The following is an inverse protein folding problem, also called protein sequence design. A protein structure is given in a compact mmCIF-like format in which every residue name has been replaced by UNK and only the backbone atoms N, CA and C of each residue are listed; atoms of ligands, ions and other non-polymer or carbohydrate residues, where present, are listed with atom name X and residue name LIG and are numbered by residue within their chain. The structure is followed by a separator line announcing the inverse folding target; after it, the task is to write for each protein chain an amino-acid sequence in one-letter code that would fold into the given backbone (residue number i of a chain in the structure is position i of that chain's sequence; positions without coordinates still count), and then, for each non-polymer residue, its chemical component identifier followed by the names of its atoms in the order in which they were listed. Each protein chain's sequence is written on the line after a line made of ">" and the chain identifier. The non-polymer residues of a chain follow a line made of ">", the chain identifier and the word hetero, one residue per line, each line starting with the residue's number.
data_IF_432035562391
#
_entry.id   IF_432035562391
#
_cell.length_a   1.000
_cell.length_b   1.000
_cell.length_c   1.000
_cell.angle_alpha   90.00
_cell.angle_beta   90.00
_cell.angle_gamma   90.00
#
_symmetry.space_group_name_H-M   'P 1'
#
loop_
_entity.id
_entity.type
_entity.pdbx_description
1 polymer ?
#
# COMPACT_ATOMS: atom_id res chain seq x y z
N UNK A 1 55.97 6.40 -25.97
CA UNK A 1 54.90 7.29 -27.18
C UNK A 1 53.92 6.68 -27.27
N UNK A 2 53.07 7.30 -26.50
CA UNK A 2 51.11 6.52 -26.62
C UNK A 2 50.63 7.15 -27.81
N UNK A 3 50.67 6.32 -28.31
CA UNK A 3 49.59 6.13 -30.02
C UNK A 3 48.46 7.23 -29.97
N UNK A 4 48.85 8.48 -30.33
CA UNK A 4 47.57 9.47 -30.33
C UNK A 4 46.54 8.59 -30.92
N UNK A 5 46.55 8.43 -31.97
CA UNK A 5 45.64 7.49 -32.70
C UNK A 5 44.75 6.76 -32.27
N UNK A 6 45.17 5.86 -31.44
CA UNK A 6 44.73 4.61 -30.51
C UNK A 6 43.86 5.57 -29.41
N UNK A 7 44.34 6.24 -28.57
CA UNK A 7 43.72 6.92 -27.63
C UNK A 7 42.60 7.69 -28.12
N UNK A 8 42.35 8.49 -29.27
CA UNK A 8 41.29 9.04 -29.51
C UNK A 8 40.15 7.86 -30.59
N UNK A 9 40.82 6.81 -30.99
CA UNK A 9 39.75 5.67 -31.21
C UNK A 9 39.50 5.04 -30.12
N UNK A 10 40.02 5.10 -28.80
CA UNK A 10 39.37 4.37 -27.61
C UNK A 10 38.34 5.56 -27.22
N UNK A 11 38.78 6.62 -26.86
CA UNK A 11 37.73 7.95 -26.35
C UNK A 11 36.45 8.23 -27.30
N UNK A 12 36.48 8.14 -28.29
CA UNK A 12 35.44 7.79 -29.36
C UNK A 12 34.54 6.87 -29.42
N UNK A 13 35.15 5.99 -29.40
CA UNK A 13 34.26 4.16 -28.72
C UNK A 13 33.24 4.51 -27.55
N UNK A 14 34.40 4.96 -26.44
CA UNK A 14 33.72 5.14 -25.39
C UNK A 14 32.35 6.43 -25.23
N UNK A 15 32.79 7.49 -25.95
CA UNK A 15 31.60 8.51 -26.14
C UNK A 15 30.59 8.28 -27.00
N UNK A 16 31.03 7.33 -27.90
CA UNK A 16 29.50 6.77 -28.77
C UNK A 16 28.61 5.85 -28.22
N UNK A 17 29.41 4.77 -27.11
CA UNK A 17 28.53 4.15 -26.60
C UNK A 17 27.43 5.22 -25.52
N UNK A 18 28.43 5.45 -24.48
CA UNK A 18 27.68 6.39 -23.95
C UNK A 18 26.48 7.70 -24.23
N UNK A 19 26.99 7.95 -25.36
CA UNK A 19 25.89 8.53 -26.12
C UNK A 19 24.56 8.27 -26.73
N UNK A 20 24.72 6.69 -27.08
CA UNK A 20 24.20 6.00 -27.34
C UNK A 20 23.16 5.14 -26.08
N UNK A 21 23.52 5.21 -24.94
CA UNK A 21 22.99 4.88 -23.96
C UNK A 21 21.76 6.20 -23.87
N UNK A 22 22.58 7.64 -23.41
CA UNK A 22 21.87 8.59 -23.27
C UNK A 22 20.41 9.18 -24.36
N UNK A 23 20.89 8.63 -25.60
CA UNK A 23 19.50 8.84 -26.29
C UNK A 23 18.62 7.56 -26.20
N UNK A 24 19.03 6.65 -25.92
CA UNK A 24 18.34 5.13 -25.45
C UNK A 24 17.17 5.90 -23.76
N UNK A 25 17.99 6.53 -22.92
CA UNK A 25 17.36 7.23 -21.67
C UNK A 25 16.25 7.83 -22.49
N UNK A 26 17.38 8.89 -22.66
CA UNK A 26 16.04 10.19 -23.58
C UNK A 26 14.85 9.83 -24.09
N UNK A 27 15.04 8.83 -25.24
CA UNK A 27 13.97 7.98 -26.36
C UNK A 27 13.05 7.45 -25.24
N UNK A 28 13.63 6.64 -23.78
CA UNK A 28 12.83 5.94 -22.67
C UNK A 28 11.78 6.92 -22.30
N UNK A 29 12.16 7.90 -21.72
CA UNK A 29 11.30 8.69 -21.29
C UNK A 29 10.63 9.48 -22.50
N UNK A 30 10.35 9.16 -23.59
CA UNK A 30 9.08 9.56 -24.67
C UNK A 30 8.21 8.13 -24.76
N UNK A 31 9.64 7.41 -24.69
CA UNK A 31 8.10 6.09 -25.19
C UNK A 31 7.74 5.36 -23.66
N UNK A 32 7.81 5.60 -22.42
CA UNK A 32 7.47 5.62 -21.23
C UNK A 32 6.36 6.72 -20.51
N UNK A 33 7.13 7.93 -20.92
CA UNK A 33 5.65 8.96 -20.53
C UNK A 33 4.91 8.97 -21.95
N UNK A 34 3.94 7.79 -21.97
CA UNK A 34 2.68 8.46 -22.98
C UNK A 34 2.48 9.27 -21.52
N UNK A 35 2.32 10.20 -21.50
CA UNK A 35 1.64 12.03 -20.85
C UNK A 35 0.37 11.36 -22.08
N UNK A 36 -0.55 10.90 -22.37
CA UNK A 36 -1.46 12.10 -22.59
C UNK A 36 -2.21 12.92 -22.49
N UNK A 37 -1.06 14.34 -23.05
CA UNK A 37 -1.29 15.46 -22.96
C UNK A 37 -2.77 15.79 -24.07
N UNK A 38 -4.00 15.98 -23.80
CA UNK A 38 -4.61 16.93 -23.29
C UNK A 38 -4.64 18.20 -22.22
N UNK A 39 -4.81 19.21 -23.29
CA UNK A 39 -4.98 20.86 -22.73
C UNK A 39 -4.03 21.21 -21.37
N UNK A 40 -4.54 20.34 -20.47
CA UNK A 40 -4.44 20.80 -18.89
C UNK A 40 -3.84 20.12 -17.66
N UNK A 41 -2.89 19.19 -18.16
CA UNK A 41 -1.69 18.55 -17.85
C UNK A 41 -1.76 17.42 -16.56
N UNK A 42 -3.44 17.11 -16.97
CA UNK A 42 -3.31 15.48 -16.13
C UNK A 42 -3.15 14.16 -16.95
N UNK A 43 -2.61 12.88 -16.03
CA UNK A 43 -1.72 11.96 -16.26
C UNK A 43 -3.63 10.78 -16.88
N UNK A 44 -3.74 10.46 -17.83
CA UNK A 44 -5.07 9.43 -18.01
C UNK A 44 -4.36 8.37 -18.23
N UNK A 45 -4.31 7.14 -17.87
CA UNK A 45 -4.33 5.74 -17.89
C UNK A 45 -4.79 5.04 -19.28
N UNK A 46 -3.31 4.84 -19.82
CA UNK A 46 -3.74 3.97 -21.47
C UNK A 46 -4.78 3.30 -21.62
N UNK A 47 -5.15 1.99 -20.86
CA UNK A 47 -6.55 1.01 -20.96
C UNK A 47 -7.48 1.20 -20.34
N UNK A 48 -8.68 1.72 -20.04
CA UNK A 48 -10.14 1.54 -19.47
C UNK A 48 -10.60 -0.21 -19.05
N UNK A 49 -10.42 -0.73 -18.62
CA UNK A 49 -11.53 -2.21 -18.38
C UNK A 49 -12.94 -1.89 -18.49
N UNK A 50 -13.62 -1.72 -19.60
CA UNK A 50 -14.99 -1.46 -19.76
C UNK A 50 -16.17 -2.26 -19.12
N UNK A 51 -16.46 -1.91 -17.36
CA UNK A 51 -17.50 -2.62 -17.32
C UNK A 51 -19.04 -1.73 -17.59
N UNK A 52 -19.43 -2.00 -18.01
CA UNK A 52 -20.34 -1.49 -18.75
C UNK A 52 -21.42 -0.25 -18.01
N UNK A 53 -21.34 0.69 -18.02
CA UNK A 53 -23.34 1.36 -18.24
C UNK A 53 -22.30 3.22 -19.09
N UNK A 54 -23.09 3.42 -20.04
CA UNK A 54 -22.42 4.64 -20.40
C UNK A 54 -23.88 5.29 -20.15
N UNK A 55 -23.31 6.49 -19.00
CA UNK A 55 -24.58 7.84 -18.93
C UNK A 55 -23.43 8.66 -18.64
N UNK A 56 -22.86 9.44 -19.04
CA UNK A 56 -22.18 10.90 -18.77
C UNK A 56 -22.51 11.25 -17.44
N UNK A 57 -22.24 11.42 -16.31
CA UNK A 57 -21.96 12.18 -15.50
C UNK A 57 -20.93 12.45 -14.76
N UNK A 58 -19.41 13.22 -15.23
CA UNK A 58 -18.78 13.28 -14.81
C UNK A 58 -18.51 12.89 -12.98
N UNK A 59 -18.47 11.55 -12.86
CA UNK A 59 -17.99 11.38 -11.36
C UNK A 59 -17.12 12.66 -11.27
N UNK A 60 -17.76 13.39 -10.38
CA UNK A 60 -17.30 14.16 -8.98
C UNK A 60 -16.28 13.46 -8.46
N UNK A 61 -14.92 13.53 -8.30
CA UNK A 61 -13.87 13.09 -7.64
C UNK A 61 -14.54 13.15 -5.63
N UNK A 62 -15.64 13.15 -5.21
CA UNK A 62 -15.79 13.14 -3.55
C UNK A 62 -15.01 12.44 -3.13
N UNK A 63 -13.96 13.08 -2.57
CA UNK A 63 -13.04 12.48 -1.41
C UNK A 63 -14.10 11.39 -0.77
N UNK A 64 -14.78 10.48 -0.76
CA UNK A 64 -15.53 9.84 0.25
C UNK A 64 -14.87 9.43 1.54
N UNK A 65 -15.32 10.09 2.32
CA UNK A 65 -14.63 9.65 4.15
C UNK A 65 -14.22 8.26 3.80
N UNK A 66 -13.46 7.71 4.80
CA UNK A 66 -13.33 6.62 5.18
C UNK A 66 -14.57 6.31 6.50
N UNK A 67 -15.23 6.97 6.73
CA UNK A 67 -16.68 6.22 7.67
C UNK A 67 -17.70 6.44 6.67
N UNK A 68 -17.56 6.76 5.42
CA UNK A 68 -18.94 6.27 4.69
C UNK A 68 -18.21 4.90 3.79
N UNK A 69 -16.96 4.75 3.68
CA UNK A 69 -16.43 3.62 2.91
C UNK A 69 -16.71 2.39 3.89
N UNK A 70 -15.81 2.51 5.73
CA UNK A 70 -16.46 1.70 6.13
C UNK A 70 -18.22 1.60 6.65
N UNK A 71 -19.03 2.29 6.42
CA UNK A 71 -20.76 2.10 6.26
C UNK A 71 -21.16 1.39 4.99
N UNK A 72 -20.00 1.54 3.84
CA UNK A 72 -20.05 0.42 2.65
C UNK A 72 -19.19 -0.60 2.59
N UNK A 73 -18.65 -0.89 3.53
CA UNK A 73 -17.93 -2.28 4.00
C UNK A 73 -18.57 -3.31 3.47
N UNK A 74 -17.71 -4.14 3.00
CA UNK A 74 -17.62 -5.83 2.87
C UNK A 74 -17.03 -6.73 3.37
N UNK A 75 -17.64 -7.50 4.84
CA UNK A 75 -16.51 -8.09 5.36
C UNK A 75 -16.05 -9.75 4.37
N UNK A 76 -16.89 -9.81 3.76
CA UNK A 76 -16.77 -10.91 2.50
C UNK A 76 -15.16 -10.33 2.11
N UNK A 77 -14.83 -9.17 1.14
CA UNK A 77 -14.15 -8.69 0.57
C UNK A 77 -12.82 -7.99 1.78
N UNK A 78 -13.11 -8.19 3.20
CA UNK A 78 -12.34 -7.93 4.05
C UNK A 78 -11.76 -9.34 4.74
N UNK A 79 -12.20 -10.62 4.56
CA UNK A 79 -12.14 -12.04 4.55
C UNK A 79 -10.76 -12.44 3.61
N UNK A 80 -10.88 -11.60 2.45
CA UNK A 80 -10.02 -11.84 1.17
C UNK A 80 -8.59 -11.14 1.60
N UNK A 81 -8.73 -9.75 2.13
CA UNK A 81 -7.68 -8.79 2.15
C UNK A 81 -7.03 -9.28 3.62
N UNK A 82 -7.93 -10.44 4.74
CA UNK A 82 -7.45 -10.99 5.57
C UNK A 82 -6.32 -11.86 5.26
N UNK A 83 -6.42 -12.61 4.06
CA UNK A 83 -5.15 -13.43 3.73
C UNK A 83 -4.00 -12.70 3.50
N UNK A 84 -3.91 -11.61 3.30
CA UNK A 84 -2.42 -10.86 3.71
C UNK A 84 -1.94 -10.67 5.36
N UNK A 85 -2.43 -11.36 5.98
CA UNK A 85 -2.70 -11.24 7.53
C UNK A 85 -2.46 -12.86 8.31
N UNK A 86 -2.99 -14.13 7.52
CA UNK A 86 -2.74 -15.03 8.39
C UNK A 86 -1.85 -15.72 8.11
N UNK A 87 -0.16 -15.28 7.88
CA UNK A 87 0.82 -15.55 8.00
C UNK A 87 1.53 -15.41 9.20
N UNK A 88 1.08 -14.44 9.72
CA UNK A 88 1.23 -14.04 10.92
C UNK A 88 0.36 -14.02 11.88
N UNK A 89 -1.11 -14.28 11.65
CA UNK A 89 -2.32 -13.70 12.98
C UNK A 89 -3.34 -14.78 12.81
N UNK A 90 -3.77 -15.75 13.34
CA UNK A 90 -5.06 -16.34 13.63
C UNK A 90 -6.41 -16.03 13.97
N UNK A 91 -7.61 -15.91 13.83
CA UNK A 91 -8.74 -15.68 14.32
C UNK A 91 -9.31 -16.96 15.35
N UNK A 92 -9.08 -17.88 15.79
CA UNK A 92 -9.07 -19.08 16.57
C UNK A 92 -8.54 -19.20 18.46
N UNK A 93 -8.30 -17.60 18.65
CA UNK A 93 -7.92 -17.70 20.08
C UNK A 93 -5.95 -17.70 20.33
N UNK A 94 -5.29 -18.83 19.05
CA UNK A 94 -3.83 -18.94 19.20
C UNK A 94 -3.35 -17.57 18.85
N UNK A 95 -1.86 -17.63 19.36
CA UNK A 95 -0.77 -16.80 18.94
C UNK A 95 0.08 -17.37 17.96
N UNK A 96 1.12 -16.69 17.02
CA UNK A 96 1.65 -17.09 16.14
C UNK A 96 3.09 -15.85 16.20
N UNK A 97 3.15 -15.99 14.97
CA UNK A 97 4.13 -14.39 15.35
C UNK A 97 4.10 -13.18 15.30
N UNK A 98 2.68 -13.18 15.53
CA UNK A 98 1.56 -12.18 16.00
C UNK A 98 0.26 -12.29 16.86
N UNK A 99 0.03 -12.15 17.44
CA UNK A 99 -1.21 -12.17 18.52
C UNK A 99 -2.28 -12.47 17.63
N UNK A 100 -3.72 -13.57 18.55
CA UNK A 100 -4.54 -13.31 17.64
C UNK A 100 -5.49 -12.63 17.77
N UNK A 101 -6.20 -12.45 16.39
CA UNK A 101 -7.01 -11.13 16.15
C UNK A 101 -8.71 -11.57 16.00
N UNK A 102 -9.07 -12.60 16.41
CA UNK A 102 -10.52 -13.06 17.10
C UNK A 102 -10.26 -11.82 18.66
N UNK A 103 -11.86 -10.93 18.73
CA UNK A 103 -12.12 -10.14 19.56
C UNK A 103 -11.19 -8.81 19.52
N UNK A 104 -10.18 -8.55 18.57
CA UNK A 104 -9.19 -7.58 18.41
C UNK A 104 -10.29 -6.33 18.65
N UNK A 105 -11.38 -5.66 17.71
CA UNK A 105 -12.28 -4.75 17.63
C UNK A 105 -12.71 -4.10 18.71
N UNK A 106 -12.18 -2.75 19.54
CA UNK A 106 -12.48 -2.55 20.88
C UNK A 106 -11.36 -2.89 21.84
N UNK A 107 -10.65 -4.34 21.33
CA UNK A 107 -9.61 -4.30 22.98
C UNK A 107 -8.43 -3.88 22.79
N UNK A 108 -8.49 -3.23 23.77
CA UNK A 108 -7.14 -2.60 24.78
C UNK A 108 -5.47 -3.18 23.86
N UNK A 109 -5.15 -1.94 23.42
CA UNK A 109 -4.10 -2.22 22.37
C UNK A 109 -2.74 -3.04 23.16
N UNK A 110 -2.23 -4.00 22.99
CA UNK A 110 -0.91 -4.64 23.52
C UNK A 110 -1.54 -5.62 24.61
N UNK A 111 -2.78 -5.79 24.68
CA UNK A 111 -3.59 -6.88 25.55
C UNK A 111 -3.62 -8.22 25.66
N UNK A 112 -3.33 -8.71 24.52
CA UNK A 112 -3.28 -10.66 24.73
C UNK A 112 -2.31 -11.42 25.26
N UNK A 113 -2.93 -11.65 26.35
CA UNK A 113 -2.27 -12.29 26.91
C UNK A 113 -1.03 -13.37 26.51
N UNK A 114 -0.22 -13.62 27.00
CA UNK A 114 0.45 -14.62 26.64
C UNK A 114 1.73 -14.14 25.21
N UNK A 115 1.58 -13.34 25.04
CA UNK A 115 2.11 -12.49 23.65
C UNK A 115 3.24 -11.74 24.38
N UNK A 116 4.44 -11.15 23.86
CA UNK A 116 5.16 -10.56 23.63
C UNK A 116 5.28 -9.25 22.55
N UNK A 117 4.46 -8.32 22.76
CA UNK A 117 4.39 -6.97 22.10
C UNK A 117 6.14 -6.65 22.52
N UNK A 118 6.21 -5.41 21.31
CA UNK A 118 7.06 -4.39 21.78
C UNK A 118 6.56 -3.45 22.36
N UNK A 119 7.87 -2.79 23.11
CA UNK A 119 7.82 -1.72 24.40
C UNK A 119 6.63 -0.61 23.73
N UNK A 120 7.29 -0.32 22.30
CA UNK A 120 6.36 1.05 21.58
C UNK A 120 4.65 0.50 21.93
N UNK A 121 4.77 -0.88 21.31
CA UNK A 121 3.24 -0.98 21.70
C UNK A 121 2.46 -1.47 22.73
N UNK A 122 3.17 -2.34 23.21
CA UNK A 122 2.64 -2.18 25.49
C UNK A 122 2.69 -0.88 26.13
N UNK A 123 3.21 0.45 25.42
CA UNK A 123 3.37 1.65 26.01
C UNK A 123 1.97 2.87 25.29
N UNK A 124 1.25 2.26 24.30
CA UNK A 124 0.71 2.93 22.95
C UNK A 124 -0.31 3.20 23.91
N UNK A 125 -1.11 2.23 24.50
CA UNK A 125 -2.48 2.50 24.84
C UNK A 125 -3.40 2.62 24.34
N UNK A 126 -4.67 3.18 24.77
CA UNK A 126 -5.71 3.06 23.90
C UNK A 126 -6.79 1.52 23.58
N UNK A 127 -7.65 1.60 22.70
CA UNK A 127 -8.04 0.20 22.15
C UNK A 127 -8.10 0.51 20.50
N UNK A 128 -8.58 -0.66 20.11
CA UNK A 128 -8.53 -0.84 18.42
C UNK A 128 -10.40 -0.17 17.93
N UNK A 129 -10.43 0.86 18.36
CA UNK A 129 -11.13 1.52 17.54
C UNK A 129 -11.09 1.43 15.63
N UNK A 130 -12.45 1.67 15.22
CA UNK A 130 -11.98 1.63 13.53
C UNK A 130 -11.16 2.45 12.87
N UNK A 131 -11.06 3.67 13.57
CA UNK A 131 -10.15 4.74 13.16
C UNK A 131 -8.89 4.54 13.67
N UNK A 132 -8.59 4.14 14.96
CA UNK A 132 -6.75 3.48 15.20
C UNK A 132 -6.69 1.99 14.34
N UNK A 133 -7.06 1.12 13.80
CA UNK A 133 -7.35 0.43 13.15
C UNK A 133 -6.89 0.79 11.49
N UNK A 134 -7.55 1.55 10.87
CA UNK A 134 -7.34 2.41 9.82
C UNK A 134 -6.23 3.30 9.80
N UNK A 135 -5.65 3.62 10.90
CA UNK A 135 -4.37 4.62 10.69
C UNK A 135 -3.40 3.60 10.72
N UNK A 136 -3.28 2.67 11.87
CA UNK A 136 -1.90 1.46 11.94
C UNK A 136 -1.83 0.99 10.98
N UNK A 137 -3.19 0.28 10.09
CA UNK A 137 -3.30 -0.90 9.09
C UNK A 137 -2.69 -0.27 7.41
N UNK A 138 -2.97 1.35 7.41
CA UNK A 138 -1.85 2.44 6.52
C UNK A 138 -0.73 2.51 6.33
N UNK A 139 -0.19 2.52 7.76
CA UNK A 139 1.25 1.89 7.83
C UNK A 139 1.57 2.14 9.44
N UNK A 140 1.70 0.38 10.29
CA UNK A 140 2.54 0.23 11.21
C UNK A 140 3.36 1.07 12.09
N UNK A 141 4.33 0.87 10.81
CA UNK A 141 5.48 1.57 11.45
C UNK A 141 5.44 3.29 11.39
N UNK A 142 5.22 3.96 11.25
CA UNK A 142 4.46 5.08 11.29
C UNK A 142 3.55 5.25 12.16
N UNK A 143 2.50 4.57 11.89
CA UNK A 143 1.83 4.76 12.52
C UNK A 143 2.01 4.38 14.51
N UNK A 144 3.11 3.30 14.58
CA UNK A 144 3.51 3.20 16.02
C UNK A 144 4.82 2.81 15.76
N UNK A 145 5.71 3.80 15.83
CA UNK A 145 7.00 3.45 15.60
C UNK A 145 7.83 2.63 16.66
N UNK A 146 8.37 1.98 16.16
CA UNK A 146 9.41 0.63 17.05
C UNK A 146 8.40 -0.49 17.35
N UNK A 147 7.06 -0.72 16.55
CA UNK A 147 6.42 -1.85 16.75
C UNK A 147 6.97 -3.13 15.46
N UNK A 148 7.08 -4.27 16.41
CA UNK A 148 7.70 -5.45 15.46
C UNK A 148 6.99 -5.82 14.71
N UNK A 149 5.81 -5.35 14.02
CA UNK A 149 5.23 -5.79 12.83
C UNK A 149 5.67 -5.19 11.63
N UNK A 150 6.43 -6.47 11.11
CA UNK A 150 6.70 -6.25 9.70
C UNK A 150 6.03 -6.10 8.00
N UNK A 151 4.97 -5.55 8.45
CA UNK A 151 3.57 -5.30 7.50
C UNK A 151 3.83 -3.64 6.78
N UNK A 152 3.75 -3.69 4.69
CA UNK A 152 3.88 -2.72 4.74
C UNK A 152 2.97 -1.52 4.77
N UNK A 153 1.65 -2.47 5.39
CA UNK A 153 0.40 -1.63 4.99
C UNK A 153 -0.42 -1.70 4.11
N UNK A 154 -1.97 -1.44 4.28
CA UNK A 154 -2.79 -1.34 3.21
C UNK A 154 -2.98 0.12 2.84
N UNK A 155 -2.57 0.66 1.38
CA UNK A 155 -2.39 2.04 0.87
C UNK A 155 -3.86 2.30 0.20
N UNK A 156 -5.08 1.14 -0.03
CA UNK A 156 -6.38 1.34 -0.47
C UNK A 156 -7.34 1.46 0.62
N UNK A 157 -7.92 2.49 0.54
CA UNK A 157 -9.04 2.84 1.64
C UNK A 157 -9.89 1.81 2.02
N UNK A 158 -10.36 1.13 0.76
CA UNK A 158 -11.30 0.42 0.61
C UNK A 158 -10.99 -0.99 1.53
N UNK A 159 -9.65 -1.37 1.05
CA UNK A 159 -9.28 -2.98 1.33
C UNK A 159 -9.11 -2.48 3.34
N UNK A 160 -8.37 -1.19 3.38
CA UNK A 160 -8.72 -1.12 4.98
C UNK A 160 -9.87 -1.44 5.19
N UNK A 161 -11.57 -0.49 5.06
CA UNK A 161 -12.52 -0.41 5.63
C UNK A 161 -12.81 -1.67 5.73
N UNK A 162 -12.77 -2.58 4.36
CA UNK A 162 -13.40 -4.20 4.52
C UNK A 162 -12.79 -4.84 5.44
N UNK A 163 -11.44 -5.09 5.67
CA UNK A 163 -10.58 -5.45 6.56
C UNK A 163 -11.27 -5.71 8.09
N UNK A 164 -11.55 -4.05 8.54
CA UNK A 164 -12.05 -3.55 9.55
C UNK A 164 -13.34 -4.12 9.77
N UNK A 165 -14.11 -4.12 8.98
CA UNK A 165 -15.56 -4.74 8.95
C UNK A 165 -15.00 -6.05 9.03
N UNK A 166 -14.31 -6.98 8.34
CA UNK A 166 -14.58 -8.47 9.04
C UNK A 166 -13.74 -8.47 10.46
N UNK A 167 -13.07 -7.59 10.99
CA UNK A 167 -12.46 -7.72 11.68
C UNK A 167 -13.35 -7.64 12.86
N UNK A 168 -14.23 -6.51 12.53
CA UNK A 168 -15.82 -6.13 13.66
C UNK A 168 -15.83 -7.22 13.64
N UNK A 169 -16.63 -8.17 12.66
CA UNK A 169 -17.73 -9.32 12.88
C UNK A 169 -17.22 -10.46 13.28
N UNK A 170 -16.06 -10.86 13.28
CA UNK A 170 -15.16 -11.53 14.30
C UNK A 170 -14.69 -11.58 15.71
N UNK A 171 -15.18 -9.96 16.19
CA UNK A 171 -15.24 -9.62 17.38
C UNK A 171 -16.34 -9.58 18.88
N UNK A 172 -17.32 -10.03 17.76
CA UNK A 172 -18.69 -10.17 18.43
C UNK A 172 -18.65 -11.64 19.47
#
# INVERSE_FOLDING_TARGET
>A
MFKTMTLVKIVGGLCGTAALFVIAYLASDSIYAMKATSHDGEVVQAYVVSTGEDDGAAEEVVEVSFDELLASADPAKGEKVFAKCKACHKVDGSNSTGPHLDGVFGRAVGTVGDFSYSDAMGAHGGEWTAEALNVYLTSPKDAIPGNKMSFAGLKKDTDRANIIAYLQSISG
#
